data_IF_831991472152
#
_entry.id   IF_831991472152
#
_cell.length_a   1.000
_cell.length_b   1.000
_cell.length_c   1.000
_cell.angle_alpha   90.00
_cell.angle_beta   90.00
_cell.angle_gamma   90.00
#
_symmetry.space_group_name_H-M   'P 1'
#
loop_
_entity.id
_entity.type
_entity.pdbx_description
1 polymer ?
#
# COMPACT_ATOMS: atom_id res chain seq x y z
N UNK A 1 -13.72 -5.83 -40.01
CA UNK A 1 -14.57 -4.98 -39.00
C UNK A 1 -14.67 -5.87 -37.40
N UNK A 2 -14.44 -7.45 -37.60
CA UNK A 2 -14.99 -8.06 -36.28
C UNK A 2 -12.99 -8.05 -35.79
N UNK A 3 -12.59 -7.34 -36.16
CA UNK A 3 -10.73 -7.63 -35.39
C UNK A 3 -10.61 -5.87 -34.08
N UNK A 4 -10.97 -4.95 -35.25
CA UNK A 4 -11.40 -3.73 -34.91
C UNK A 4 -12.08 -3.32 -33.72
N UNK A 5 -12.65 -3.91 -33.42
CA UNK A 5 -14.12 -3.94 -32.44
C UNK A 5 -13.46 -4.64 -31.50
N UNK A 6 -12.67 -6.36 -30.87
CA UNK A 6 -12.51 -6.22 -30.33
C UNK A 6 -11.06 -6.18 -29.52
N UNK A 7 -10.28 -5.31 -30.27
CA UNK A 7 -9.02 -4.33 -29.94
C UNK A 7 -9.83 -3.14 -28.60
N UNK A 8 -10.20 -2.92 -29.67
CA UNK A 8 -11.25 -1.45 -28.86
C UNK A 8 -12.36 -1.93 -27.54
N UNK A 9 -12.73 -3.15 -27.34
CA UNK A 9 -13.14 -3.59 -26.25
C UNK A 9 -12.78 -3.94 -25.22
N UNK A 10 -11.11 -4.83 -25.56
CA UNK A 10 -10.20 -4.87 -24.31
C UNK A 10 -9.41 -3.93 -23.87
N UNK A 11 -9.32 -2.90 -24.72
CA UNK A 11 -8.93 -1.43 -24.61
C UNK A 11 -9.61 -0.75 -23.41
N UNK A 12 -10.83 -0.64 -23.74
CA UNK A 12 -12.21 0.28 -22.98
C UNK A 12 -12.12 -0.68 -21.39
N UNK A 13 -12.13 -2.35 -21.64
CA UNK A 13 -12.09 -2.70 -20.16
C UNK A 13 -10.83 -2.81 -19.53
N UNK A 14 -9.59 -2.36 -20.09
CA UNK A 14 -8.47 -2.36 -19.42
C UNK A 14 -8.51 -0.83 -18.50
N UNK A 15 -8.98 -0.14 -19.74
CA UNK A 15 -9.41 1.75 -18.92
C UNK A 15 -9.76 1.52 -17.64
N UNK A 16 -10.86 0.81 -17.93
CA UNK A 16 -11.85 0.53 -16.69
C UNK A 16 -11.35 0.32 -15.40
N UNK A 17 -10.99 -1.14 -15.87
CA UNK A 17 -10.18 -2.43 -14.78
C UNK A 17 -9.02 -1.09 -13.82
N UNK A 18 -8.52 -0.44 -14.78
CA UNK A 18 -6.93 0.58 -14.56
C UNK A 18 -7.87 1.68 -13.50
N UNK A 19 -8.80 2.60 -13.80
CA UNK A 19 -9.26 3.43 -13.32
C UNK A 19 -9.78 3.15 -12.07
N UNK A 20 -10.58 1.87 -11.79
CA UNK A 20 -11.25 1.41 -10.54
C UNK A 20 -9.91 1.14 -9.59
N UNK A 21 -8.75 0.76 -9.78
CA UNK A 21 -7.46 0.14 -8.85
C UNK A 21 -6.64 1.68 -8.54
N UNK A 22 -7.24 2.87 -9.33
CA UNK A 22 -6.23 3.70 -8.71
C UNK A 22 -7.32 4.21 -8.10
N UNK A 23 -8.64 4.45 -8.10
CA UNK A 23 -9.28 4.90 -7.33
C UNK A 23 -9.55 4.13 -5.86
N UNK A 24 -9.47 3.17 -5.65
CA UNK A 24 -9.63 2.35 -4.48
C UNK A 24 -7.97 2.23 -3.86
N UNK A 25 -6.84 2.88 -4.90
CA UNK A 25 -5.58 2.81 -4.06
C UNK A 25 -5.87 4.55 -3.06
N UNK A 26 -6.09 5.45 -3.57
CA UNK A 26 -6.63 6.90 -3.69
C UNK A 26 -7.61 6.37 -1.97
N UNK A 27 -8.22 5.92 -2.31
CA UNK A 27 -8.93 5.46 -0.84
C UNK A 27 -8.48 4.60 0.20
N UNK A 28 -7.37 3.97 -0.10
CA UNK A 28 -7.00 3.61 1.05
C UNK A 28 -5.58 4.54 1.90
N UNK A 29 -5.24 5.19 0.92
CA UNK A 29 -4.02 6.42 0.75
C UNK A 29 -4.71 7.44 1.62
N UNK A 30 -6.08 8.09 1.42
CA UNK A 30 -6.47 9.03 2.19
C UNK A 30 -6.50 8.96 3.80
N UNK A 31 -7.40 8.15 4.27
CA UNK A 31 -6.77 7.85 6.03
C UNK A 31 -5.55 7.51 6.27
N UNK A 32 -4.41 7.66 5.76
CA UNK A 32 -2.78 7.79 5.65
C UNK A 32 -2.17 8.97 5.86
N UNK A 33 -3.12 9.78 4.67
CA UNK A 33 -2.62 10.89 4.73
C UNK A 33 -1.27 10.27 3.64
N UNK A 34 -1.24 10.01 2.86
CA UNK A 34 -0.07 9.34 1.79
C UNK A 34 -0.38 10.44 0.57
N UNK A 35 0.44 11.25 0.30
CA UNK A 35 0.30 11.81 -1.13
C UNK A 35 0.59 10.78 -2.48
N UNK A 36 -0.27 10.93 -3.47
CA UNK A 36 0.06 10.60 -4.67
C UNK A 36 1.31 10.72 -5.27
N UNK A 37 2.05 11.77 -4.81
CA UNK A 37 3.37 11.94 -5.12
C UNK A 37 4.34 10.96 -4.45
N UNK A 38 4.15 10.64 -3.20
CA UNK A 38 4.72 9.92 -2.31
C UNK A 38 4.84 8.34 -2.74
N UNK A 39 3.60 8.24 -3.78
CA UNK A 39 3.11 7.05 -4.20
C UNK A 39 3.79 6.31 -5.18
N UNK A 40 4.09 7.41 -5.75
CA UNK A 40 4.83 7.51 -7.18
C UNK A 40 6.24 7.63 -7.04
N UNK A 41 7.36 7.99 -6.27
CA UNK A 41 8.71 8.29 -5.83
C UNK A 41 8.55 6.57 -4.98
N UNK A 42 7.64 6.08 -4.21
CA UNK A 42 7.73 4.66 -3.79
C UNK A 42 8.02 3.77 -4.41
N UNK A 43 6.91 3.67 -5.93
CA UNK A 43 6.96 2.60 -7.07
C UNK A 43 7.86 2.83 -7.66
N UNK A 44 8.58 4.34 -7.77
CA UNK A 44 9.86 4.35 -8.97
C UNK A 44 10.58 4.02 -8.40
N UNK A 45 10.99 3.76 -6.53
CA UNK A 45 12.05 2.76 -6.64
C UNK A 45 11.79 1.77 -6.18
N UNK A 46 10.88 1.15 -6.09
CA UNK A 46 10.21 -0.37 -5.77
C UNK A 46 10.87 -1.04 -7.00
N UNK A 47 10.88 -0.48 -8.39
CA UNK A 47 10.80 -0.80 -9.53
C UNK A 47 11.64 -0.55 -10.15
N UNK A 48 12.46 0.82 -10.12
CA UNK A 48 13.45 1.26 -10.94
C UNK A 48 12.99 2.37 -12.03
N UNK A 49 11.63 2.35 -11.37
CA UNK A 49 11.04 3.34 -12.69
C UNK A 49 11.14 4.38 -12.85
N UNK A 50 10.56 5.58 -13.49
CA UNK A 50 10.17 6.67 -13.60
C UNK A 50 8.90 7.23 -14.05
N UNK A 51 7.26 6.69 -13.74
CA UNK A 51 6.22 7.04 -13.57
C UNK A 51 5.74 8.54 -13.05
N UNK A 52 5.29 9.37 -13.43
CA UNK A 52 5.07 10.61 -13.29
C UNK A 52 3.54 10.70 -12.94
N UNK A 53 2.65 9.73 -13.61
CA UNK A 53 1.43 9.74 -13.46
C UNK A 53 1.05 8.20 -12.92
N UNK A 54 -0.04 8.24 -12.51
CA UNK A 54 -0.62 6.53 -12.38
C UNK A 54 -0.96 5.86 -13.49
N UNK A 55 -0.70 6.37 -14.53
CA UNK A 55 -1.70 6.01 -15.99
C UNK A 55 -0.17 5.16 -16.64
N UNK A 56 1.15 5.69 -16.18
CA UNK A 56 2.63 5.36 -16.68
C UNK A 56 2.87 4.09 -15.68
N UNK A 57 1.76 3.52 -14.84
CA UNK A 57 2.20 2.08 -13.85
C UNK A 57 1.61 1.00 -14.82
N UNK A 58 1.72 -0.01 -14.77
CA UNK A 58 1.23 -1.57 -15.07
C UNK A 58 0.73 -1.58 -14.08
N UNK A 59 -1.09 -2.57 -14.47
CA UNK A 59 -1.50 -2.65 -13.76
C UNK A 59 -1.19 -3.45 -12.35
N UNK A 60 0.05 -4.48 -12.81
CA UNK A 60 0.47 -5.68 -11.76
C UNK A 60 1.46 -4.44 -10.71
N UNK A 61 1.50 -4.11 -11.11
CA UNK A 61 2.91 -2.77 -10.33
C UNK A 61 1.49 -1.73 -9.22
N UNK A 62 0.47 -1.42 -9.93
CA UNK A 62 -0.94 -0.73 -8.99
C UNK A 62 -1.32 -1.58 -8.26
N UNK A 63 -1.51 -3.33 -8.71
CA UNK A 63 -2.29 -3.66 -7.65
C UNK A 63 -1.27 -4.16 -6.06
N UNK A 64 0.50 -4.21 -7.02
CA UNK A 64 1.14 -4.45 -5.60
C UNK A 64 1.22 -2.93 -4.67
N UNK A 65 1.24 -1.93 -5.47
CA UNK A 65 1.22 -0.35 -4.83
C UNK A 65 -0.54 -0.38 -3.26
N UNK A 66 -1.14 -0.92 -4.11
CA UNK A 66 -2.53 -1.54 -3.32
C UNK A 66 -2.22 -2.70 -1.92
N UNK A 67 -1.36 -3.42 -2.46
CA UNK A 67 -1.06 -4.29 -1.38
C UNK A 67 -0.29 -3.57 -0.44
N UNK A 68 0.59 -2.83 -0.51
CA UNK A 68 1.17 -2.03 0.72
C UNK A 68 0.92 -1.22 1.12
N UNK A 69 -0.23 -0.29 0.57
CA UNK A 69 -1.18 0.38 1.08
C UNK A 69 -2.06 -0.51 2.10
N UNK A 70 -2.67 -1.72 2.11
CA UNK A 70 -4.26 -2.18 2.45
C UNK A 70 -3.04 -2.57 3.78
N UNK A 71 -1.44 -2.73 3.62
CA UNK A 71 -0.82 -3.54 4.82
C UNK A 71 -0.51 -2.58 5.84
N UNK A 72 -0.31 -1.17 5.44
CA UNK A 72 -0.10 0.03 6.70
C UNK A 72 -0.92 0.63 7.20
N UNK A 73 -1.94 0.47 6.29
CA UNK A 73 -3.80 0.65 6.80
C UNK A 73 -4.32 -0.47 7.87
N UNK A 74 -4.14 -1.67 7.32
CA UNK A 74 -4.42 -3.10 8.52
C UNK A 74 -3.17 -2.59 9.71
N UNK A 75 -2.14 -2.43 9.76
CA UNK A 75 -0.85 -2.11 10.51
C UNK A 75 -1.62 -1.16 11.63
N UNK A 76 -2.44 0.38 10.96
CA UNK A 76 -2.79 1.45 11.79
C UNK A 76 -4.00 1.16 12.21
N UNK A 77 -5.05 0.53 12.25
CA UNK A 77 -6.22 0.52 11.95
C UNK A 77 -6.71 -0.85 13.67
N UNK A 78 -5.37 -1.92 13.50
CA UNK A 78 -5.56 -3.24 14.70
C UNK A 78 -4.45 -2.82 15.61
N UNK A 79 -3.68 -1.19 15.49
CA UNK A 79 -2.91 -0.49 15.94
C UNK A 79 -3.71 -0.54 17.48
N UNK A 80 -3.09 0.15 18.37
CA UNK A 80 -3.85 1.05 19.82
C UNK A 80 -2.53 2.36 19.87
N UNK A 81 -1.67 2.12 18.63
CA UNK A 81 -0.37 2.68 19.24
C UNK A 81 -0.28 3.92 18.33
N UNK A 82 0.10 5.31 18.58
CA UNK A 82 0.29 6.76 17.68
C UNK A 82 0.95 6.30 16.52
N UNK A 83 1.12 6.83 15.42
CA UNK A 83 1.77 6.68 14.42
C UNK A 83 3.44 7.30 14.71
N UNK A 84 3.42 7.61 15.55
CA UNK A 84 5.31 7.64 15.74
C UNK A 84 5.43 6.55 16.57
N UNK A 85 5.37 5.71 17.69
CA UNK A 85 4.84 4.44 18.25
C UNK A 85 5.32 3.60 16.87
N UNK A 86 4.30 3.43 15.94
CA UNK A 86 4.11 2.28 14.72
C UNK A 86 5.91 2.85 14.06
N UNK A 87 5.82 4.18 13.66
CA UNK A 87 7.14 4.90 13.10
C UNK A 87 8.54 4.25 13.33
N UNK A 88 8.48 4.57 14.77
CA UNK A 88 9.70 3.95 15.50
C UNK A 88 9.96 2.66 15.62
N UNK A 89 8.81 1.84 16.35
CA UNK A 89 8.74 0.68 16.11
C UNK A 89 9.31 -0.33 14.90
N UNK A 90 9.07 0.22 13.17
CA UNK A 90 9.18 0.23 12.20
C UNK A 90 10.91 0.46 11.84
N UNK A 91 11.21 1.36 12.48
CA UNK A 91 12.69 2.11 12.03
C UNK A 91 13.55 0.54 13.10
N UNK A 92 13.08 0.80 14.58
CA UNK A 92 13.85 -0.36 15.09
C UNK A 92 14.00 -1.89 14.50
N UNK A 93 13.07 -2.02 14.14
CA UNK A 93 13.34 -3.65 13.12
C UNK A 93 13.70 -3.56 11.50
N UNK A 94 13.73 -2.61 11.20
CA UNK A 94 14.26 -1.91 9.96
C UNK A 94 15.52 -1.90 9.55
N UNK A 95 16.18 -0.95 10.95
CA UNK A 95 17.38 -0.69 10.80
C UNK A 95 16.99 0.89 10.21
N UNK A 96 16.72 1.18 9.79
CA UNK A 96 16.42 2.68 8.86
C UNK A 96 15.52 3.46 9.70
N UNK A 97 15.85 4.88 9.79
CA UNK A 97 15.08 6.02 9.97
C UNK A 97 13.85 5.90 9.25
N UNK A 98 12.54 5.52 9.95
CA UNK A 98 11.46 5.76 9.42
C UNK A 98 10.46 6.62 10.20
N UNK A 99 10.38 7.87 9.90
CA UNK A 99 9.42 9.19 10.23
C UNK A 99 7.92 9.29 9.81
N UNK A 100 7.47 8.34 8.53
CA UNK A 100 6.60 8.52 7.98
C UNK A 100 5.53 7.27 7.48
N UNK A 101 4.37 7.24 7.51
CA UNK A 101 4.28 6.57 6.50
C UNK A 101 4.36 6.30 5.02
N UNK A 102 4.32 7.11 4.48
CA UNK A 102 5.49 7.22 2.76
C UNK A 102 6.73 6.08 3.18
N UNK A 103 7.33 6.39 3.65
CA UNK A 103 8.65 5.36 4.12
C UNK A 103 8.27 3.70 4.28
N UNK A 104 7.07 3.64 4.43
CA UNK A 104 6.56 2.06 4.86
C UNK A 104 6.12 1.35 2.97
N UNK A 105 6.03 2.41 2.03
CA UNK A 105 5.34 1.74 1.00
C UNK A 105 6.99 1.18 0.05
N UNK A 106 7.92 1.19 0.67
CA UNK A 106 9.06 0.84 0.63
C UNK A 106 9.12 -1.19 0.45
N UNK A 107 9.00 -1.47 -0.93
CA UNK A 107 8.64 -3.13 -0.42
C UNK A 107 9.50 -3.77 0.50
N UNK A 108 10.96 -3.30 0.86
CA UNK A 108 11.66 -3.68 1.71
C UNK A 108 11.35 -3.76 3.21
N UNK A 109 10.00 -3.01 3.52
CA UNK A 109 9.80 -2.97 4.94
C UNK A 109 7.98 -3.77 4.95
N UNK A 110 7.79 -4.29 3.61
CA UNK A 110 6.63 -5.47 3.61
C UNK A 110 6.50 -6.39 4.73
N UNK A 111 7.77 -6.99 4.82
CA UNK A 111 7.66 -8.33 5.70
C UNK A 111 7.72 -8.51 6.96
N UNK A 112 8.02 -6.87 7.89
CA UNK A 112 8.33 -6.31 8.77
C UNK A 112 6.82 -6.00 9.30
N UNK A 113 6.23 -5.25 8.39
CA UNK A 113 4.74 -4.87 8.62
C UNK A 113 3.86 -5.86 8.91
N UNK A 114 4.12 -7.11 7.79
CA UNK A 114 3.36 -8.18 8.41
C UNK A 114 3.60 -9.23 9.56
N UNK A 115 4.78 -8.85 10.09
CA UNK A 115 5.16 -9.50 11.57
C UNK A 115 4.36 -8.57 12.32
N UNK A 116 4.71 -7.25 12.13
CA UNK A 116 3.94 -6.23 13.39
C UNK A 116 2.36 -6.46 13.48
N UNK A 117 1.61 -6.63 12.39
CA UNK A 117 -0.01 -6.81 12.24
C UNK A 117 -0.28 -8.72 12.93
N UNK A 118 0.69 -9.52 12.34
CA UNK A 118 0.22 -10.75 13.05
C UNK A 118 0.87 -10.53 15.10
N UNK A 119 1.92 -9.92 15.25
CA UNK A 119 1.87 -9.83 16.87
C UNK A 119 1.02 -8.64 17.62
N UNK A 120 -0.27 -7.37 16.82
CA UNK A 120 -1.13 -6.97 16.85
C UNK A 120 -2.12 -7.79 17.29
N UNK A 121 -2.37 -8.84 16.46
CA UNK A 121 -3.67 -9.82 16.21
C UNK A 121 -3.48 -10.61 17.64
N UNK A 122 -2.08 -11.52 17.60
CA UNK A 122 -1.86 -11.83 18.99
C UNK A 122 -2.76 -11.48 20.13
N UNK A 123 -1.92 -9.69 20.28
CA UNK A 123 -2.36 -9.13 21.84
C UNK A 123 -3.88 -9.04 21.46
N UNK A 124 -4.71 -8.61 20.69
CA UNK A 124 -5.86 -8.60 20.59
C UNK A 124 -6.60 -9.95 21.08
N UNK A 125 -6.27 -10.96 20.57
CA UNK A 125 -6.51 -12.52 20.84
C UNK A 125 -6.67 -12.72 22.11
N UNK A 126 -5.17 -11.82 23.63
CA UNK A 126 -5.48 -12.07 24.88
C UNK A 126 -6.41 -11.71 26.18
N UNK A 127 -7.46 -11.36 25.18
CA UNK A 127 -8.58 -10.83 25.90
C UNK A 127 -9.86 -11.05 25.13
N UNK A 128 -10.45 -12.33 25.97
CA UNK A 128 -12.22 -12.03 26.41
C UNK A 128 -12.41 -13.26 27.40
N UNK A 129 -11.02 -13.97 28.12
CA UNK A 129 -11.50 -14.43 29.23
C UNK A 129 -11.00 -14.09 30.33
N UNK A 130 -11.15 -13.18 30.99
CA UNK A 130 -10.96 -12.71 32.59
C UNK A 130 -12.05 -12.34 33.54
N UNK A 131 -12.57 -13.51 33.79
CA UNK A 131 -13.13 -13.32 35.37
C UNK A 131 -13.89 -14.67 34.88
#
# INVERSE_FOLDING_TARGET
MKTIMKKSQGYLQNNTHLHDIIDEIKELANPLWISSVAMLQAHNQNFNTKATTFKDITISDLRDLKVSLSLIYAARNISRASIEELNQRLSIQSGKNITSYEDWLLHENRGIICEMINEFRKKECIHPDSK
#
